data_IF_310104253829
#
_entry.id   IF_310104253829
#
_cell.length_a   1.000
_cell.length_b   1.000
_cell.length_c   1.000
_cell.angle_alpha   90.00
_cell.angle_beta   90.00
_cell.angle_gamma   90.00
#
_symmetry.space_group_name_H-M   'P 1'
#
loop_
_entity.id
_entity.type
_entity.pdbx_description
1 polymer ?
#
# COMPACT_ATOMS: atom_id res chain seq x y z
N UNK A 1 21.88 -4.64 30.76
CA UNK A 1 21.63 -3.69 29.49
C UNK A 1 21.17 -4.33 28.43
N UNK A 2 20.11 -4.13 27.53
CA UNK A 2 19.51 -4.10 26.44
C UNK A 2 19.92 -4.30 25.61
N UNK A 3 20.18 -5.37 24.50
CA UNK A 3 21.52 -4.89 24.01
C UNK A 3 20.39 -5.85 22.30
N UNK A 4 20.57 -4.84 21.08
CA UNK A 4 20.35 -5.76 20.09
C UNK A 4 20.64 -7.17 19.70
N UNK A 5 19.99 -8.54 19.42
CA UNK A 5 21.01 -9.66 19.04
C UNK A 5 20.54 -9.99 17.57
N UNK A 6 22.42 -9.62 16.96
CA UNK A 6 22.73 -9.98 15.56
C UNK A 6 21.96 -11.72 15.22
N UNK A 7 21.78 -12.33 16.13
CA UNK A 7 21.49 -13.83 15.88
C UNK A 7 19.86 -13.95 16.09
N UNK A 8 19.79 -12.90 16.60
CA UNK A 8 17.97 -13.32 16.79
C UNK A 8 17.11 -12.93 15.49
N UNK A 9 17.85 -11.62 14.97
CA UNK A 9 17.03 -10.85 13.76
C UNK A 9 18.33 -11.76 12.71
N UNK A 10 18.90 -12.27 12.64
CA UNK A 10 19.22 -13.05 11.22
C UNK A 10 18.41 -14.29 11.21
N UNK A 11 18.85 -15.07 12.69
CA UNK A 11 17.31 -16.20 12.54
C UNK A 11 16.06 -16.19 12.75
N UNK A 12 15.51 -14.62 12.54
CA UNK A 12 14.14 -14.11 12.13
C UNK A 12 13.70 -14.12 11.13
N UNK A 13 14.40 -13.38 10.13
CA UNK A 13 14.91 -13.10 9.13
C UNK A 13 14.86 -14.47 7.84
N UNK A 14 15.79 -14.99 8.39
CA UNK A 14 16.32 -16.30 7.57
C UNK A 14 14.60 -17.58 7.86
N UNK A 15 14.00 -17.32 9.01
CA UNK A 15 12.74 -18.06 9.13
C UNK A 15 12.08 -17.37 8.52
N UNK A 16 11.44 -16.71 8.35
CA UNK A 16 10.66 -15.83 7.51
C UNK A 16 10.89 -16.01 5.68
N UNK A 17 12.16 -16.51 5.35
CA UNK A 17 12.37 -16.88 3.86
C UNK A 17 11.78 -17.91 3.92
N UNK A 18 12.18 -18.87 4.67
CA UNK A 18 12.06 -20.44 4.78
C UNK A 18 10.85 -20.56 4.34
N UNK A 19 10.04 -19.75 4.99
CA UNK A 19 8.70 -20.58 5.67
C UNK A 19 7.62 -19.41 3.62
N UNK A 20 8.34 -18.24 3.80
CA UNK A 20 7.92 -18.02 2.21
C UNK A 20 8.37 -18.38 0.95
N UNK A 21 9.37 -19.44 1.09
CA UNK A 21 9.71 -20.24 -0.14
C UNK A 21 10.43 -19.09 -0.50
N UNK A 22 11.03 -18.31 -0.68
CA UNK A 22 12.38 -17.54 -1.40
C UNK A 22 13.51 -17.27 -0.95
N UNK A 23 14.41 -16.96 -1.45
CA UNK A 23 16.17 -16.86 -1.22
C UNK A 23 16.38 -15.62 -0.39
N UNK A 24 15.40 -14.23 -0.96
CA UNK A 24 15.76 -13.52 -1.46
C UNK A 24 14.75 -12.48 -1.81
N UNK A 25 15.28 -10.82 -1.27
CA UNK A 25 14.37 -9.84 -1.50
C UNK A 25 15.43 -8.56 -1.49
N UNK A 26 15.00 -7.52 -2.74
CA UNK A 26 15.76 -6.28 -2.77
C UNK A 26 15.94 -4.98 -1.80
N UNK A 27 14.94 -5.59 -1.39
CA UNK A 27 14.34 -4.09 -0.14
C UNK A 27 14.64 -4.43 1.07
N UNK A 28 14.89 -3.55 2.08
CA UNK A 28 14.60 -3.90 3.62
C UNK A 28 14.09 -2.42 4.11
N UNK A 29 13.27 -2.29 4.37
CA UNK A 29 12.52 -1.21 5.21
C UNK A 29 13.28 -1.32 7.24
N UNK A 30 14.62 -1.10 6.96
CA UNK A 30 15.22 -1.39 8.74
C UNK A 30 14.07 -0.90 9.41
N UNK A 31 14.28 -1.32 10.72
CA UNK A 31 13.93 -0.94 11.94
C UNK A 31 14.41 0.48 12.69
N UNK A 32 15.93 0.88 11.88
CA UNK A 32 16.54 2.07 12.30
C UNK A 32 16.31 2.80 13.55
N UNK A 33 16.65 1.98 14.64
CA UNK A 33 16.95 2.56 16.03
C UNK A 33 17.50 3.81 16.29
N UNK A 34 17.99 4.69 15.64
CA UNK A 34 18.77 5.87 15.23
C UNK A 34 20.15 5.79 16.91
N UNK A 35 20.29 4.49 16.57
CA UNK A 35 21.77 4.46 17.82
C UNK A 35 22.21 3.50 16.87
N UNK A 36 23.86 4.15 16.96
CA UNK A 36 25.18 3.58 16.50
C UNK A 36 25.09 2.02 16.77
N UNK A 37 24.65 1.21 18.52
CA UNK A 37 24.53 0.20 18.34
C UNK A 37 23.64 -0.72 17.15
N UNK A 38 22.10 0.21 17.43
CA UNK A 38 21.30 -0.84 16.75
C UNK A 38 21.35 -0.60 15.14
N UNK A 39 21.86 0.36 14.63
CA UNK A 39 22.04 0.31 13.38
C UNK A 39 23.64 -0.57 12.82
N UNK A 40 24.54 -0.68 13.47
CA UNK A 40 24.89 -1.22 13.18
C UNK A 40 25.28 -3.12 13.51
N UNK A 41 24.34 -3.17 13.96
CA UNK A 41 23.88 -4.46 13.93
C UNK A 41 22.73 -5.23 13.05
N UNK A 42 21.66 -4.04 12.98
CA UNK A 42 21.25 -4.47 11.80
C UNK A 42 21.54 -4.40 10.23
N UNK A 43 22.45 -3.60 10.01
CA UNK A 43 23.39 -3.07 8.94
C UNK A 43 24.20 -4.35 8.66
N UNK A 44 24.67 -5.06 9.83
CA UNK A 44 25.60 -6.46 9.87
C UNK A 44 24.78 -7.59 9.31
N UNK A 45 24.04 -7.98 10.05
CA UNK A 45 22.64 -8.69 9.88
C UNK A 45 22.46 -8.78 8.64
N UNK A 46 22.21 -7.58 7.64
CA UNK A 46 21.15 -7.42 6.49
C UNK A 46 22.44 -7.25 5.52
N UNK A 47 23.99 -7.07 5.66
CA UNK A 47 25.15 -7.65 4.63
C UNK A 47 25.86 -8.92 4.86
N UNK A 48 25.34 -10.03 5.94
CA UNK A 48 25.73 -11.14 6.18
C UNK A 48 24.56 -11.82 4.67
N UNK A 49 23.03 -11.35 5.27
CA UNK A 49 21.88 -12.39 4.67
C UNK A 49 21.76 -12.37 3.31
N UNK A 50 22.47 -11.00 2.79
CA UNK A 50 22.88 -10.67 0.74
C UNK A 50 23.77 -11.04 0.51
N UNK A 51 24.86 -11.74 1.39
CA UNK A 51 26.17 -12.25 0.91
C UNK A 51 26.48 -10.88 0.43
N UNK A 52 26.56 -9.41 0.98
CA UNK A 52 27.20 -8.22 0.64
C UNK A 52 26.53 -7.91 -0.96
N UNK A 53 25.74 -8.61 -1.44
CA UNK A 53 24.81 -7.84 -2.62
C UNK A 53 24.61 -6.69 -2.54
N UNK A 54 24.32 -5.87 -3.58
CA UNK A 54 23.66 -4.48 -2.80
C UNK A 54 22.07 -5.05 -3.20
N UNK A 55 21.65 -4.20 -2.39
CA UNK A 55 19.92 -3.85 -1.88
C UNK A 55 19.58 -2.77 -1.42
N UNK A 56 18.80 -2.09 -1.70
CA UNK A 56 17.94 -0.99 -0.84
C UNK A 56 17.91 -1.17 0.48
N UNK A 57 18.17 0.24 1.31
CA UNK A 57 17.73 0.03 2.72
C UNK A 57 16.93 1.16 2.79
N UNK A 58 15.87 1.52 3.25
CA UNK A 58 14.78 2.35 3.92
C UNK A 58 14.92 2.67 5.30
N UNK A 59 14.73 3.49 5.61
CA UNK A 59 14.07 4.10 6.90
C UNK A 59 13.20 5.17 6.94
N UNK A 60 11.80 4.78 7.29
CA UNK A 60 10.64 6.04 7.44
C UNK A 60 10.72 6.93 8.99
N UNK A 61 11.43 6.17 9.90
CA UNK A 61 11.31 7.01 10.94
C UNK A 61 11.42 8.62 11.10
N UNK A 62 12.88 9.04 10.31
CA UNK A 62 13.65 9.92 10.02
C UNK A 62 11.94 11.28 9.94
N UNK A 63 11.50 10.61 8.95
CA UNK A 63 9.80 11.51 8.46
C UNK A 63 8.87 11.48 8.97
N UNK A 64 8.56 10.46 9.88
CA UNK A 64 7.12 10.41 10.30
C UNK A 64 7.35 10.21 12.16
N UNK A 65 8.46 10.44 12.37
CA UNK A 65 8.55 9.37 14.35
C UNK A 65 8.76 8.37 14.30
N UNK A 66 8.78 8.14 15.92
CA UNK A 66 8.62 6.71 16.28
C UNK A 66 7.17 5.84 16.55
N UNK A 67 6.97 5.84 14.85
CA UNK A 67 5.88 5.16 14.85
C UNK A 67 5.84 3.78 15.10
N UNK A 68 6.32 2.85 16.08
CA UNK A 68 6.14 1.61 16.16
C UNK A 68 5.97 0.57 15.69
N UNK A 69 4.72 0.79 15.31
CA UNK A 69 3.81 -0.17 14.79
C UNK A 69 3.06 0.21 13.22
N UNK A 70 3.53 1.28 12.96
CA UNK A 70 3.10 2.28 11.68
C UNK A 70 4.08 2.37 10.64
N UNK A 71 5.04 2.54 11.10
CA UNK A 71 6.97 2.51 10.35
C UNK A 71 7.27 1.90 9.09
N UNK A 72 6.18 0.57 9.51
CA UNK A 72 6.11 -0.83 8.03
C UNK A 72 5.17 -0.80 7.02
N UNK A 73 4.07 0.13 7.53
CA UNK A 73 3.40 -0.25 6.21
C UNK A 73 3.34 1.43 5.15
N UNK A 74 3.77 2.21 5.91
CA UNK A 74 4.09 3.36 4.97
C UNK A 74 5.24 3.05 3.85
N UNK A 75 6.00 2.67 4.39
CA UNK A 75 7.40 1.92 2.64
C UNK A 75 6.51 0.75 1.76
N UNK A 76 5.03 0.72 2.21
CA UNK A 76 4.59 -0.36 0.88
C UNK A 76 4.08 0.98 -0.23
N UNK A 77 3.81 2.19 -0.26
CA UNK A 77 3.41 2.99 -0.58
C UNK A 77 3.91 3.22 -1.89
N UNK A 78 5.67 2.91 -1.99
CA UNK A 78 6.56 3.31 -2.51
C UNK A 78 7.22 2.48 -4.33
N UNK A 79 6.33 2.63 -5.26
CA UNK A 79 6.44 1.73 -6.23
C UNK A 79 7.63 0.69 -6.60
N UNK A 80 8.42 -0.07 -5.90
CA UNK A 80 9.13 -0.78 -5.58
C UNK A 80 9.11 -2.20 -5.09
N UNK A 81 9.78 -3.18 -5.07
CA UNK A 81 10.19 -4.07 -6.01
C UNK A 81 9.42 -5.15 -5.63
N UNK A 82 9.67 -6.41 -6.75
CA UNK A 82 9.19 -7.95 -5.93
C UNK A 82 8.07 -8.08 -4.70
N UNK A 83 9.48 -8.00 -3.78
CA UNK A 83 9.24 -7.98 -2.30
C UNK A 83 10.06 -6.84 -1.50
N UNK A 84 9.65 -6.91 -0.24
CA UNK A 84 10.43 -5.95 0.00
C UNK A 84 10.16 -6.71 2.02
N UNK A 85 11.17 -6.32 2.78
CA UNK A 85 11.57 -7.06 4.19
C UNK A 85 11.02 -5.79 5.16
N UNK A 86 10.41 -6.14 5.90
CA UNK A 86 9.83 -4.85 6.78
C UNK A 86 10.70 -5.30 8.54
N UNK A 87 11.35 -4.51 9.20
CA UNK A 87 12.06 -5.07 10.36
C UNK A 87 11.16 -3.94 11.54
N UNK A 88 10.71 -4.59 12.76
CA UNK A 88 10.88 -4.04 13.93
C UNK A 88 11.52 -4.82 14.61
N UNK A 89 12.18 -4.35 15.74
CA UNK A 89 13.09 -4.76 16.94
C UNK A 89 12.69 -3.76 18.07
N UNK A 90 12.05 -4.69 19.02
CA UNK A 90 11.89 -4.36 20.22
C UNK A 90 13.10 -3.99 21.25
N UNK A 91 13.23 -2.84 22.20
CA UNK A 91 14.26 -3.04 23.63
C UNK A 91 14.04 -4.14 23.84
N UNK A 92 13.06 -4.74 24.60
CA UNK A 92 12.88 -5.76 25.31
C UNK A 92 13.06 -7.20 24.79
N UNK A 93 13.36 -7.13 23.66
CA UNK A 93 14.08 -8.73 22.65
C UNK A 93 12.30 -8.59 21.88
N UNK A 94 11.55 -8.49 21.92
CA UNK A 94 10.63 -9.04 21.14
C UNK A 94 11.04 -8.39 19.46
N UNK A 95 11.00 -9.00 18.70
CA UNK A 95 11.33 -8.82 17.14
C UNK A 95 10.31 -9.70 16.40
N UNK A 96 9.89 -8.82 15.27
CA UNK A 96 9.15 -8.64 14.69
C UNK A 96 9.53 -8.64 12.80
N UNK A 97 9.32 -9.61 12.02
CA UNK A 97 9.74 -9.22 10.81
C UNK A 97 8.58 -10.06 9.82
N UNK A 98 8.52 -8.70 9.01
CA UNK A 98 7.69 -9.46 7.52
C UNK A 98 7.93 -9.15 6.09
N UNK A 99 7.31 -10.13 5.59
CA UNK A 99 8.15 -9.95 3.91
C UNK A 99 6.84 -10.00 3.35
N UNK A 100 6.77 -8.54 2.48
CA UNK A 100 5.39 -8.30 1.60
C UNK A 100 5.98 -8.38 0.27
N UNK A 101 5.14 -9.27 -0.79
CA UNK A 101 5.52 -9.00 -2.70
C UNK A 101 3.91 -8.62 -2.94
N UNK A 102 4.27 -8.28 -3.92
CA UNK A 102 3.11 -7.76 -5.08
C UNK A 102 2.02 -8.53 -5.01
N UNK A 103 0.61 -8.10 -5.48
CA UNK A 103 -0.46 -8.65 -5.75
C UNK A 103 -0.20 -9.35 -7.07
N UNK A 104 0.70 -8.47 -7.54
CA UNK A 104 0.99 -9.19 -9.05
C UNK A 104 1.75 -10.17 -9.25
N UNK A 105 2.87 -10.26 -8.73
CA UNK A 105 3.88 -11.32 -8.05
C UNK A 105 2.76 -12.82 -7.28
N UNK A 106 2.14 -12.53 -6.25
CA UNK A 106 0.95 -13.53 -6.01
C UNK A 106 -0.06 -14.54 -6.79
N UNK A 107 -0.04 -13.85 -7.90
CA UNK A 107 -1.08 -13.97 -8.59
C UNK A 107 -0.54 -15.07 -9.89
N UNK A 108 0.69 -13.99 -10.49
CA UNK A 108 1.12 -14.74 -11.97
C UNK A 108 1.67 -16.05 -11.36
N UNK A 109 2.51 -16.13 -10.23
CA UNK A 109 2.85 -17.45 -9.35
C UNK A 109 2.05 -18.51 -8.96
N UNK A 110 0.56 -18.48 -8.79
CA UNK A 110 -0.58 -19.26 -8.69
C UNK A 110 -1.32 -19.45 -10.09
N UNK A 111 -1.29 -18.68 -10.95
CA UNK A 111 -2.06 -18.34 -12.33
C UNK A 111 -3.06 -18.18 -12.17
N UNK A 112 -3.41 -17.32 -11.40
CA UNK A 112 -4.82 -16.39 -10.92
C UNK A 112 -4.79 -15.22 -11.68
N UNK A 113 -6.17 -14.98 -12.59
CA UNK A 113 -6.51 -14.00 -13.70
C UNK A 113 -5.69 -12.28 -12.65
N UNK A 114 -5.31 -12.28 -13.26
CA UNK A 114 -4.41 -10.77 -13.32
C UNK A 114 -5.45 -9.79 -14.59
N UNK A 115 -5.96 -8.81 -13.51
CA UNK A 115 -6.98 -7.81 -14.33
C UNK A 115 -6.04 -7.41 -15.79
N UNK A 116 -6.50 -7.58 -17.07
CA UNK A 116 -6.03 -7.40 -18.25
C UNK A 116 -5.95 -5.92 -18.07
N UNK A 117 -5.30 -5.14 -17.87
CA UNK A 117 -4.70 -3.55 -17.94
C UNK A 117 -5.08 -3.11 -19.90
N UNK A 118 -5.06 -4.12 -20.50
CA UNK A 118 -5.38 -4.16 -22.04
C UNK A 118 -7.59 -3.94 -22.31
N UNK A 119 -8.34 -4.12 -21.14
CA UNK A 119 -9.53 -4.46 -21.48
C UNK A 119 -9.85 -3.09 -21.93
N UNK A 120 -10.62 -2.70 -22.79
CA UNK A 120 -10.77 -1.47 -23.74
C UNK A 120 -11.71 -1.03 -22.88
N UNK A 121 -11.19 0.29 -22.57
CA UNK A 121 -12.52 0.93 -21.40
C UNK A 121 -14.01 0.78 -21.81
N UNK A 122 -15.19 0.53 -21.15
CA UNK A 122 -16.38 0.56 -21.58
C UNK A 122 -16.68 1.92 -22.19
N UNK A 123 -17.07 2.31 -23.17
CA UNK A 123 -17.62 3.56 -23.95
C UNK A 123 -18.95 3.67 -22.76
N UNK A 124 -19.67 2.90 -22.30
CA UNK A 124 -21.10 3.35 -21.89
C UNK A 124 -21.01 4.20 -20.66
N UNK A 125 -21.71 5.14 -20.27
CA UNK A 125 -21.91 6.22 -19.05
C UNK A 125 -22.17 5.17 -17.79
N UNK A 126 -21.31 5.75 -16.65
CA UNK A 126 -21.64 4.74 -15.45
C UNK A 126 -22.06 5.73 -14.28
N UNK A 127 -22.93 5.27 -13.47
CA UNK A 127 -23.72 5.54 -12.13
C UNK A 127 -22.66 5.54 -10.97
N UNK A 128 -22.29 6.81 -10.70
CA UNK A 128 -21.09 6.92 -9.56
C UNK A 128 -22.06 7.35 -7.96
N UNK A 129 -22.23 6.40 -7.37
CA UNK A 129 -23.12 6.65 -6.32
C UNK A 129 -22.35 7.15 -4.71
N UNK A 130 -22.64 8.44 -4.29
CA UNK A 130 -22.17 8.96 -3.08
C UNK A 130 -22.80 9.27 -2.34
N UNK A 131 -22.41 8.42 -1.23
CA UNK A 131 -23.15 9.32 0.33
C UNK A 131 -22.49 9.48 1.20
N UNK A 132 -22.60 10.44 2.15
CA UNK A 132 -22.07 10.77 3.91
C UNK A 132 -23.02 10.87 4.89
N UNK A 133 -22.67 11.23 5.66
CA UNK A 133 -23.76 11.13 7.01
C UNK A 133 -23.71 12.74 7.46
N UNK A 134 -23.09 13.21 6.68
CA UNK A 134 -23.27 15.07 6.91
C UNK A 134 -23.00 16.14 5.42
N UNK A 135 -23.56 16.73 5.63
CA UNK A 135 -23.47 17.45 3.78
C UNK A 135 -21.91 18.23 3.39
N UNK A 136 -21.41 18.54 4.60
CA UNK A 136 -20.06 18.71 4.83
C UNK A 136 -19.75 17.15 4.39
N UNK A 137 -19.49 16.35 5.06
CA UNK A 137 -18.87 15.29 3.96
C UNK A 137 -19.42 14.55 3.09
N UNK A 138 -20.77 15.01 2.84
CA UNK A 138 -21.17 14.27 1.12
C UNK A 138 -19.72 15.40 0.03
N UNK A 139 -20.07 17.00 0.29
CA UNK A 139 -19.58 17.73 0.20
C UNK A 139 -17.33 17.91 -0.46
N UNK A 140 -16.77 16.97 0.62
CA UNK A 140 -15.63 16.59 0.45
C UNK A 140 -15.42 15.51 -0.08
N UNK A 141 -16.35 14.76 -0.33
CA UNK A 141 -16.28 13.14 -1.35
C UNK A 141 -16.59 13.70 -2.41
N UNK A 142 -17.86 14.65 -2.81
CA UNK A 142 -17.79 14.98 -4.26
C UNK A 142 -16.22 15.78 -4.73
N UNK A 143 -15.74 16.25 -4.30
CA UNK A 143 -14.38 17.55 -4.59
C UNK A 143 -13.47 16.32 -4.37
N UNK A 144 -13.24 15.17 -3.65
CA UNK A 144 -12.10 14.23 -3.81
C UNK A 144 -12.15 13.09 -5.06
N UNK A 145 -13.57 13.06 -5.30
CA UNK A 145 -13.96 11.93 -6.74
C UNK A 145 -14.17 13.28 -8.06
N UNK A 146 -14.23 14.44 -7.83
CA UNK A 146 -14.02 15.09 -9.10
C UNK A 146 -12.22 15.41 -9.26
N UNK A 147 -11.69 15.32 -8.40
CA UNK A 147 -10.16 15.96 -8.62
C UNK A 147 -9.21 14.62 -8.63
N UNK A 148 -9.68 13.35 -7.77
CA UNK A 148 -8.34 12.21 -8.32
C UNK A 148 -8.44 11.73 -9.24
N UNK A 149 -9.65 11.76 -10.49
CA UNK A 149 -9.58 11.08 -12.00
C UNK A 149 -8.69 11.68 -12.92
N UNK A 150 -8.06 13.36 -12.44
CA UNK A 150 -7.59 13.88 -13.22
C UNK A 150 -5.75 13.70 -13.19
N UNK A 151 -5.24 13.02 -12.42
CA UNK A 151 -3.90 12.24 -12.28
C UNK A 151 -3.53 10.24 -12.83
N UNK A 152 -4.34 9.61 -12.88
CA UNK A 152 -3.87 8.39 -13.49
C UNK A 152 -5.18 7.85 -14.06
N UNK A 153 -4.63 6.83 -15.25
CA UNK A 153 -5.43 6.13 -16.48
C UNK A 153 -7.24 6.30 -16.37
N UNK A 154 -7.25 7.72 -16.85
CA UNK A 154 -8.66 7.82 -16.50
C UNK A 154 -9.56 6.83 -16.68
N UNK A 155 -9.68 5.66 -17.71
CA UNK A 155 -10.52 4.78 -18.44
C UNK A 155 -11.12 3.84 -17.82
N UNK A 156 -9.92 3.04 -17.14
CA UNK A 156 -10.30 1.61 -16.55
C UNK A 156 -11.00 1.62 -15.12
N UNK A 157 -11.21 2.49 -14.82
CA UNK A 157 -11.31 2.70 -13.20
C UNK A 157 -13.33 3.50 -12.86
N UNK A 158 -13.66 3.87 -14.25
CA UNK A 158 -14.81 4.01 -13.77
C UNK A 158 -15.51 2.96 -13.50
N UNK A 159 -15.63 2.26 -14.30
CA UNK A 159 -17.00 1.18 -14.10
C UNK A 159 -16.24 0.43 -12.57
N UNK A 160 -15.65 0.24 -11.90
CA UNK A 160 -15.05 -0.37 -11.03
C UNK A 160 -15.51 0.22 -9.52
N UNK A 161 -15.07 1.91 -10.03
CA UNK A 161 -15.64 2.69 -9.19
C UNK A 161 -17.34 2.72 -8.65
N UNK A 162 -18.09 2.89 -9.66
CA UNK A 162 -19.39 2.01 -9.78
C UNK A 162 -19.68 1.32 -9.22
N UNK A 163 -19.23 0.32 -9.65
CA UNK A 163 -19.56 -1.05 -8.71
C UNK A 163 -19.09 -1.60 -7.12
N UNK A 164 -17.94 -0.77 -7.08
CA UNK A 164 -17.53 -0.58 -5.69
C UNK A 164 -18.30 0.16 -4.76
N UNK A 165 -19.06 1.46 -5.22
CA UNK A 165 -19.38 2.64 -4.73
C UNK A 165 -21.11 2.23 -4.13
N UNK A 166 -21.70 1.31 -5.61
CA UNK A 166 -22.45 0.89 -5.27
C UNK A 166 -22.70 -0.43 -4.43
N UNK A 167 -22.17 -1.49 -4.24
CA UNK A 167 -22.60 -3.03 -4.14
C UNK A 167 -21.63 -2.94 -2.89
N UNK A 168 -20.33 -2.22 -2.72
CA UNK A 168 -19.50 -2.48 -1.40
C UNK A 168 -19.59 -1.16 -0.14
N UNK A 169 -20.15 -0.50 -0.16
CA UNK A 169 -20.25 0.47 0.59
C UNK A 169 -21.60 0.90 1.39
N UNK A 170 -22.04 1.01 2.41
CA UNK A 170 -23.25 1.39 3.24
C UNK A 170 -23.68 2.30 2.43
N UNK A 171 -25.12 2.92 2.04
CA UNK A 171 -25.55 4.07 1.32
C UNK A 171 -26.13 5.13 2.78
N UNK A 172 -25.33 6.08 2.94
CA UNK A 172 -25.56 6.90 4.46
C UNK A 172 -26.96 7.91 3.98
N UNK A 173 -27.16 8.88 4.70
CA UNK A 173 -28.24 9.58 4.81
C UNK A 173 -28.08 10.78 4.19
N UNK A 174 -27.19 11.31 3.26
CA UNK A 174 -27.23 12.54 2.60
C UNK A 174 -26.85 11.41 1.36
N UNK A 175 -27.09 11.64 -0.10
CA UNK A 175 -26.71 11.05 -0.84
C UNK A 175 -27.04 11.94 -2.50
N UNK A 176 -25.95 11.36 -3.38
CA UNK A 176 -25.99 12.20 -4.39
C UNK A 176 -25.81 10.94 -5.65
N UNK A 177 -25.73 11.01 -6.67
CA UNK A 177 -25.02 10.38 -8.18
C UNK A 177 -25.03 11.16 -9.02
N UNK A 178 -24.14 10.41 -9.82
CA UNK A 178 -23.09 11.26 -10.71
C UNK A 178 -23.45 10.45 -12.22
N UNK A 179 -23.51 10.53 -13.16
CA UNK A 179 -23.31 10.13 -14.30
C UNK A 179 -22.03 10.38 -15.19
N UNK A 180 -21.54 9.31 -14.99
CA UNK A 180 -19.69 9.63 -15.37
C UNK A 180 -20.05 9.04 -16.96
N UNK A 181 -18.83 9.82 -17.35
CA UNK A 181 -18.88 8.88 -18.98
C UNK A 181 -17.07 9.57 -19.32
N UNK A 182 -16.41 8.71 -19.88
CA UNK A 182 -14.96 8.13 -20.04
C UNK A 182 -14.65 9.48 -20.66
N UNK A 183 -15.18 10.03 -21.64
CA UNK A 183 -15.23 11.23 -22.62
C UNK A 183 -15.23 12.15 -21.92
N UNK A 184 -15.41 12.66 -20.63
CA UNK A 184 -16.80 13.70 -20.10
C UNK A 184 -16.35 14.02 -18.65
N UNK A 185 -15.23 15.15 -18.42
CA UNK A 185 -14.75 15.09 -17.38
C UNK A 185 -15.92 15.47 -15.70
N UNK A 186 -15.51 15.05 -14.61
CA UNK A 186 -16.96 15.12 -14.03
C UNK A 186 -16.41 16.78 -12.77
N UNK A 187 -17.28 17.23 -13.41
CA UNK A 187 -17.25 18.42 -12.86
C UNK A 187 -18.80 18.36 -12.03
N UNK A 188 -18.40 19.76 -11.02
CA UNK A 188 -19.59 19.34 -9.93
C UNK A 188 -21.39 20.24 -10.52
N UNK A 189 -20.70 21.06 -11.43
CA UNK A 189 -22.04 22.03 -12.03
C UNK A 189 -22.82 20.86 -12.88
N UNK A 190 -22.72 20.04 -13.67
CA UNK A 190 -23.45 19.26 -14.63
C UNK A 190 -23.53 17.63 -14.82
N UNK A 191 -23.65 16.98 -13.51
CA UNK A 191 -23.77 15.82 -13.47
C UNK A 191 -24.39 15.14 -12.33
N UNK A 192 -24.14 15.99 -11.22
CA UNK A 192 -24.91 16.01 -9.73
C UNK A 192 -25.83 16.12 -9.42
N UNK A 193 -26.89 15.00 -9.48
CA UNK A 193 -28.07 14.73 -9.00
C UNK A 193 -28.24 14.29 -7.18
N UNK A 194 -29.15 15.05 -6.61
CA UNK A 194 -29.35 14.75 -5.09
C UNK A 194 -30.75 13.98 -5.48
N UNK A 195 -30.55 12.61 -4.82
CA UNK A 195 -31.61 11.79 -4.50
C UNK A 195 -32.61 12.56 -3.29
#
# INVERSE_FOLDING_TARGET
>A
MFYPSADAQENLIRRAYRDAGIASTPLFECHGTDTVAGGTTEGTVIAKLTDRRSVFLGVVKPNLGHAEGVSGINSIMNDRPEGVNINSFGIGGSNAHVILKSADYYMKSRDLPIRDKNIAPSDKPQIILISANTKASLDARIQRLTTYPNSMEKDYLLCDLSHALAVRRRHLIYRVFVIARPDVELTEQGSIRSL
#
